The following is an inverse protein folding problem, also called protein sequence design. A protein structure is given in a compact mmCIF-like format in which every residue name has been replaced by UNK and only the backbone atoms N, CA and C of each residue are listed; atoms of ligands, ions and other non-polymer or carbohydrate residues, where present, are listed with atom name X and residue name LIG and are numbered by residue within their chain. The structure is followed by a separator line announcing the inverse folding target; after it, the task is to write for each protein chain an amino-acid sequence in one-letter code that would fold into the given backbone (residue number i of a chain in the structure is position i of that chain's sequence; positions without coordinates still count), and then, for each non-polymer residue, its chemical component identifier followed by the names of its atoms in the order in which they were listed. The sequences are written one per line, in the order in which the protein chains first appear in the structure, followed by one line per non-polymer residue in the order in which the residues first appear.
data_IF_034354406813
#
_entry.id   IF_034354406813
#
_cell.length_a   1.000
_cell.length_b   1.000
_cell.length_c   1.000
_cell.angle_alpha   90.00
_cell.angle_beta   90.00
_cell.angle_gamma   90.00
#
_symmetry.space_group_name_H-M   'P 1'
#
loop_
_entity.id
_entity.type
_entity.pdbx_description
1 polymer ?
#
# COMPACT_ATOMS: atom_id res chain seq x y z
N UNK A 1 32.89 18.03 -3.12
CA UNK A 1 31.71 17.07 -4.01
C UNK A 1 31.20 15.90 -3.48
N UNK A 2 31.95 15.47 -2.21
CA UNK A 2 31.06 13.90 -1.13
C UNK A 2 29.92 14.40 -0.26
N UNK A 3 30.79 15.43 0.30
CA UNK A 3 29.67 16.69 1.46
C UNK A 3 28.29 17.03 0.89
N UNK A 4 27.98 17.13 -0.12
CA UNK A 4 26.92 18.29 -0.87
C UNK A 4 26.22 16.56 -1.74
N UNK A 5 26.86 15.77 -1.78
CA UNK A 5 25.58 14.33 -2.77
C UNK A 5 25.07 14.18 -1.20
N UNK A 6 25.68 13.68 -0.19
CA UNK A 6 25.59 13.59 1.50
C UNK A 6 24.35 14.53 1.61
N UNK A 7 24.31 15.94 1.90
CA UNK A 7 23.75 16.39 2.34
C UNK A 7 21.98 16.71 0.86
N UNK A 8 21.90 16.38 -0.23
CA UNK A 8 21.34 16.32 -0.75
C UNK A 8 20.31 14.76 -0.24
N UNK A 9 20.81 13.89 -0.01
CA UNK A 9 20.66 12.74 0.50
C UNK A 9 19.73 12.91 2.10
N UNK A 10 19.91 13.65 2.74
CA UNK A 10 19.57 14.17 4.03
C UNK A 10 18.77 14.91 3.78
N UNK A 11 18.76 15.92 2.90
CA UNK A 11 17.64 17.04 2.61
C UNK A 11 16.23 16.25 1.93
N UNK A 12 16.65 15.10 1.10
CA UNK A 12 15.34 14.01 0.70
C UNK A 12 14.36 13.57 2.02
N UNK A 13 15.86 13.16 2.92
CA UNK A 13 14.89 12.65 4.06
C UNK A 13 13.83 13.31 5.12
N UNK A 14 13.56 15.05 4.40
CA UNK A 14 13.01 15.69 5.20
C UNK A 14 11.50 15.45 5.27
N UNK A 15 10.99 14.61 4.29
CA UNK A 15 9.66 14.09 4.65
C UNK A 15 9.34 13.19 4.64
N UNK A 16 10.20 12.39 5.82
CA UNK A 16 10.06 10.80 6.13
C UNK A 16 9.39 10.89 7.12
N UNK A 17 9.22 11.76 8.42
CA UNK A 17 8.68 12.49 9.24
C UNK A 17 7.68 12.71 9.17
N UNK A 18 7.01 13.48 8.55
CA UNK A 18 5.10 13.91 8.01
C UNK A 18 4.49 12.39 7.03
N UNK A 19 5.84 12.00 6.16
CA UNK A 19 4.85 10.86 5.66
C UNK A 19 4.55 8.97 6.86
N UNK A 20 5.59 9.38 7.88
CA UNK A 20 5.62 8.24 8.48
C UNK A 20 4.09 8.71 9.76
N UNK A 21 3.90 10.36 10.36
CA UNK A 21 2.91 10.31 10.79
C UNK A 21 1.62 10.38 10.08
N UNK A 22 1.90 10.36 8.35
CA UNK A 22 0.28 10.65 8.11
C UNK A 22 -0.08 8.94 7.95
N UNK A 23 1.58 7.56 7.90
CA UNK A 23 0.77 6.29 7.84
C UNK A 23 0.09 5.76 9.19
N UNK A 24 0.86 6.45 10.22
CA UNK A 24 0.25 5.73 11.23
C UNK A 24 -1.29 6.50 11.72
N UNK A 25 -1.75 7.58 11.07
CA UNK A 25 -2.50 8.10 11.48
C UNK A 25 -3.88 7.41 10.35
N UNK A 26 -3.22 6.78 9.07
CA UNK A 26 -4.26 5.97 8.26
C UNK A 26 -4.33 4.73 9.43
N UNK A 27 -3.38 3.99 9.19
CA UNK A 27 -3.43 2.83 9.90
C UNK A 27 -4.61 3.08 11.61
N UNK A 28 -4.30 4.04 12.35
CA UNK A 28 -5.42 4.34 13.26
C UNK A 28 -6.66 4.63 12.73
N UNK A 29 -6.91 5.45 12.20
CA UNK A 29 -8.69 5.56 11.06
C UNK A 29 -8.46 3.77 10.79
N UNK A 30 -7.90 3.14 9.69
CA UNK A 30 -8.66 1.43 9.79
C UNK A 30 -8.91 0.84 10.79
N UNK A 31 -7.40 0.85 12.04
CA UNK A 31 -8.06 0.08 13.08
C UNK A 31 -9.48 0.40 13.51
N UNK A 32 -9.43 2.10 13.42
CA UNK A 32 -11.01 2.82 14.24
C UNK A 32 -12.14 2.05 13.55
N UNK A 33 -11.95 2.44 12.48
CA UNK A 33 -13.11 1.81 11.61
C UNK A 33 -13.71 -0.04 11.76
N UNK A 34 -12.39 -0.31 12.09
CA UNK A 34 -12.88 -1.91 12.22
C UNK A 34 -13.61 -2.24 13.60
N UNK A 35 -12.84 -1.60 14.46
CA UNK A 35 -13.14 -1.80 16.08
C UNK A 35 -14.69 -1.14 16.34
N UNK A 36 -14.66 -0.02 15.88
CA UNK A 36 -16.39 1.14 16.36
C UNK A 36 -17.17 0.78 15.38
N UNK A 37 -16.67 0.44 14.16
CA UNK A 37 -17.96 1.08 13.04
C UNK A 37 -18.66 -0.35 12.78
N UNK A 38 -20.16 -0.99 12.46
CA UNK A 38 -20.93 -1.64 12.53
C UNK A 38 -20.69 -1.99 10.47
N UNK A 39 -20.23 -2.98 10.42
CA UNK A 39 -20.05 -3.72 9.02
C UNK A 39 -21.30 -3.51 8.17
N UNK A 40 -22.78 -3.71 8.35
CA UNK A 40 -23.76 -3.49 8.06
C UNK A 40 -24.24 -1.94 7.88
N UNK A 41 -23.58 -1.11 7.89
CA UNK A 41 -23.67 0.38 7.70
C UNK A 41 -23.36 0.63 6.61
N UNK A 42 -24.17 2.04 6.17
CA UNK A 42 -24.58 2.19 4.75
C UNK A 42 -23.02 2.95 4.21
N UNK A 43 -22.20 2.41 3.70
CA UNK A 43 -20.76 3.05 2.70
C UNK A 43 -19.54 2.54 3.83
N UNK A 44 -19.84 1.40 4.88
CA UNK A 44 -18.70 0.81 5.81
C UNK A 44 -17.30 0.10 5.12
N UNK A 45 -18.13 -0.72 4.19
CA UNK A 45 -17.29 -1.82 3.29
C UNK A 45 -16.34 -0.66 2.13
N UNK A 46 -17.02 -0.06 1.80
CA UNK A 46 -16.58 0.86 0.33
C UNK A 46 -15.09 1.97 1.33
N UNK A 47 -15.53 2.20 2.48
CA UNK A 47 -14.40 3.12 3.53
C UNK A 47 -13.42 2.31 3.97
N UNK A 48 -13.84 0.99 4.11
CA UNK A 48 -13.03 0.00 4.74
C UNK A 48 -11.64 -0.12 2.97
N UNK A 49 -11.84 -0.53 1.88
CA UNK A 49 -11.51 -0.87 0.96
C UNK A 49 -10.78 0.46 0.49
N UNK A 50 -11.22 1.91 0.88
CA UNK A 50 -10.53 3.16 0.01
C UNK A 50 -9.38 3.28 0.89
N UNK A 51 -9.73 3.35 2.44
CA UNK A 51 -9.04 3.26 3.38
C UNK A 51 -8.07 1.93 3.79
N UNK A 52 -7.97 1.34 3.17
CA UNK A 52 -7.16 -0.01 3.47
C UNK A 52 -5.92 0.26 2.33
N UNK A 53 -6.62 0.49 0.94
CA UNK A 53 -5.57 0.93 0.04
C UNK A 53 -4.86 1.91 0.08
N UNK A 54 -5.61 3.23 1.08
CA UNK A 54 -4.58 4.07 1.12
C UNK A 54 -3.26 3.95 1.89
N UNK A 55 -3.78 3.33 3.31
CA UNK A 55 -2.74 2.39 4.17
C UNK A 55 -2.04 1.92 3.23
N UNK A 56 -1.93 0.83 2.18
CA UNK A 56 -0.77 -0.19 2.02
C UNK A 56 -0.25 0.85 0.91
N UNK A 57 -0.96 1.71 0.47
CA UNK A 57 -0.31 2.65 -0.72
C UNK A 57 1.30 3.18 -0.08
N UNK A 58 0.47 4.45 0.69
CA UNK A 58 1.62 4.62 1.55
C UNK A 58 2.42 4.08 2.44
N UNK A 59 2.23 2.76 2.69
CA UNK A 59 3.21 1.86 3.82
C UNK A 59 4.01 1.33 2.93
N UNK A 60 3.70 0.78 1.43
CA UNK A 60 4.69 -0.09 0.64
C UNK A 60 5.55 1.10 -0.03
N UNK A 61 4.78 2.17 -0.22
CA UNK A 61 5.58 3.46 -1.20
C UNK A 61 6.72 3.59 0.03
N UNK A 62 6.59 4.05 1.08
CA UNK A 62 7.23 4.46 2.30
C UNK A 62 8.95 3.39 2.17
N UNK A 63 8.79 1.76 2.49
CA UNK A 63 9.00 0.97 2.48
C UNK A 63 9.62 0.62 1.71
N UNK A 64 9.53 0.48 -0.03
CA UNK A 64 10.48 0.33 -0.74
C UNK A 64 11.10 1.53 -1.67
N UNK A 65 10.96 2.30 -0.68
CA UNK A 65 11.32 3.81 -1.57
C UNK A 65 10.54 4.13 -2.98
N UNK A 66 9.64 3.69 -3.58
CA UNK A 66 9.54 3.43 -4.99
C UNK A 66 7.55 3.31 -5.03
N UNK A 67 7.34 4.57 -5.70
CA UNK A 67 6.45 4.84 -5.81
C UNK A 67 5.60 3.84 -6.10
N UNK A 68 6.11 3.23 -7.79
CA UNK A 68 5.84 2.48 -8.44
C UNK A 68 5.37 1.11 -7.84
N UNK A 69 6.26 0.40 -7.14
CA UNK A 69 6.14 -0.68 -6.26
C UNK A 69 4.92 -0.38 -5.39
N UNK A 70 5.24 0.79 -4.56
CA UNK A 70 3.85 0.74 -3.69
C UNK A 70 2.37 0.65 -4.56
N UNK A 71 2.20 1.43 -5.54
CA UNK A 71 0.99 1.47 -6.09
C UNK A 71 0.66 0.10 -6.68
N UNK A 72 1.74 -0.58 -7.14
CA UNK A 72 1.47 -1.97 -7.89
C UNK A 72 1.23 -2.91 -6.42
N UNK A 73 1.62 -3.14 -5.30
CA UNK A 73 1.50 -4.24 -3.95
C UNK A 73 0.69 -3.56 -3.36
N UNK A 74 -0.05 -2.14 -3.56
CA UNK A 74 -0.87 -1.86 -3.07
C UNK A 74 -2.46 -2.36 -3.65
N UNK A 75 -2.19 -2.61 -5.25
CA UNK A 75 -3.50 -2.81 -5.63
C UNK A 75 -3.66 -4.19 -5.43
N UNK A 76 -2.37 -5.37 -5.75
CA UNK A 76 -2.30 -5.89 -5.38
C UNK A 76 -3.22 -6.63 -4.25
N UNK A 77 -2.47 -6.27 -3.06
CA UNK A 77 -3.22 -6.88 -1.80
C UNK A 77 -4.28 -6.29 -1.71
N UNK A 78 -5.18 -5.13 -1.64
CA UNK A 78 -6.56 -4.66 -1.62
C UNK A 78 -7.26 -5.37 -3.07
N UNK A 79 -6.89 -5.99 -3.87
CA UNK A 79 -7.82 -6.39 -5.30
C UNK A 79 -7.85 -7.79 -4.33
N UNK A 80 -6.91 -8.52 -3.57
CA UNK A 80 -6.93 -9.60 -2.92
C UNK A 80 -8.13 -9.71 -2.05
N UNK A 81 -8.45 -8.46 -0.72
CA UNK A 81 -8.95 -8.10 -0.04
C UNK A 81 -10.46 -8.29 -0.32
N UNK A 82 -10.76 -7.64 -1.42
CA UNK A 82 -12.10 -7.23 -2.11
C UNK A 82 -12.47 -8.66 -2.76
N UNK A 83 -11.58 -9.49 -3.35
CA UNK A 83 -11.81 -10.91 -3.95
C UNK A 83 -12.52 -12.08 -2.77
N UNK A 84 -11.69 -11.86 -1.43
CA UNK A 84 -11.86 -12.18 -0.39
C UNK A 84 -13.12 -12.11 0.43
N UNK A 85 -13.43 -10.68 0.69
CA UNK A 85 -14.68 -10.36 0.62
C UNK A 85 -15.96 -10.76 -0.32
N UNK A 86 -15.67 -10.95 -1.65
CA UNK A 86 -16.86 -11.65 -2.65
C UNK A 86 -16.51 -13.36 -2.21
N UNK A 87 -15.50 -14.32 -1.39
CA UNK A 87 -16.06 -15.11 -0.99
C UNK A 87 -15.02 -16.10 -2.31
N UNK A 88 -14.06 -15.29 -2.83
CA UNK A 88 -13.64 -16.02 -4.19
C UNK A 88 -12.36 -16.12 -3.58
N UNK A 89 -11.83 -14.82 -2.45
CA UNK A 89 -10.38 -14.90 -2.19
C UNK A 89 -9.80 -16.24 -1.60
N UNK A 90 -9.49 -17.64 -2.76
CA UNK A 90 -8.63 -18.20 -2.50
C UNK A 90 -7.08 -18.48 -2.36
N UNK A 91 -6.20 -19.39 -1.99
CA UNK A 91 -4.67 -19.51 -1.72
C UNK A 91 -4.49 -19.35 -3.38
N UNK A 92 -4.92 -19.93 -4.45
CA UNK A 92 -4.80 -19.71 -5.74
C UNK A 92 -4.84 -18.39 -6.45
N UNK A 93 -6.41 -17.77 -6.23
CA UNK A 93 -6.22 -16.20 -6.75
C UNK A 93 -5.13 -15.45 -5.81
N UNK A 94 -4.66 -15.94 -4.82
CA UNK A 94 -3.31 -14.90 -4.11
C UNK A 94 -2.07 -15.45 -4.82
N UNK A 95 -2.04 -16.71 -5.80
CA UNK A 95 -0.88 -16.91 -6.09
C UNK A 95 -0.93 -16.41 -7.47
N UNK A 96 -1.95 -16.20 -8.09
CA UNK A 96 -1.91 -15.37 -9.55
C UNK A 96 -1.95 -14.28 -9.34
N UNK A 97 -2.31 -13.59 -8.34
CA UNK A 97 -2.42 -12.10 -7.88
C UNK A 97 -0.78 -11.98 -7.77
N UNK A 98 0.24 -12.49 -6.97
CA UNK A 98 1.55 -12.86 -7.05
C UNK A 98 2.49 -13.14 -8.12
N UNK A 99 1.96 -14.14 -9.29
CA UNK A 99 2.27 -14.16 -10.17
C UNK A 99 2.36 -13.00 -11.29
N UNK A 100 1.63 -12.53 -11.31
CA UNK A 100 0.75 -10.94 -11.95
C UNK A 100 1.94 -9.49 -11.43
N UNK A 101 1.99 -9.84 -9.98
CA UNK A 101 2.92 -8.75 -9.55
C UNK A 101 4.49 -8.95 -10.00
N UNK A 102 4.49 -10.09 -9.60
CA UNK A 102 6.10 -10.55 -10.07
C UNK A 102 6.42 -10.67 -11.61
N UNK A 103 5.84 -10.61 -12.70
CA UNK A 103 5.88 -10.81 -14.33
C UNK A 103 5.84 -9.09 -14.23
N UNK A 104 4.85 -8.65 -13.81
CA UNK A 104 5.02 -7.27 -13.99
C UNK A 104 6.28 -6.03 -13.40
N UNK A 105 7.11 -6.70 -12.31
CA UNK A 105 8.03 -6.21 -12.00
C UNK A 105 9.55 -6.93 -12.40
N UNK A 106 8.88 -7.83 -13.04
CA UNK A 106 10.29 -8.33 -13.99
C UNK A 106 10.37 -7.09 -15.27
N UNK A 107 8.92 -7.06 -15.96
CA UNK A 107 8.84 -6.46 -17.48
C UNK A 107 9.78 -5.09 -16.87
N UNK A 108 9.19 -4.43 -16.02
CA UNK A 108 9.49 -3.15 -15.72
C UNK A 108 11.16 -2.83 -15.06
N UNK A 109 11.89 -3.79 -14.33
CA UNK A 109 12.93 -3.76 -14.43
C UNK A 109 13.77 -4.11 -15.61
N UNK A 110 13.61 -4.93 -16.41
CA UNK A 110 13.90 -5.15 -18.15
C UNK A 110 14.56 -3.27 -18.58
N UNK A 111 13.39 -2.46 -18.09
CA UNK A 111 13.44 -1.22 -18.72
C UNK A 111 14.02 -0.56 -18.11
N UNK A 112 14.48 -0.26 -17.45
CA UNK A 112 15.19 0.88 -16.48
C UNK A 112 16.62 0.27 -16.55
#
# INVERSE_FOLDING_TARGET
MRKEARQKEVKLRKNFFPTLLFIVLLWTALGGLIYFIDPFSFGAIPTLFVLMFLAFLFTFSFLFASRRRGITLAIATTSFFILRYFGVGNILNLLLILGVVVALELYFYKKT
#
